data_IF_479240684463
#
_entry.id   IF_479240684463
#
_cell.length_a   1.000
_cell.length_b   1.000
_cell.length_c   1.000
_cell.angle_alpha   90.00
_cell.angle_beta   90.00
_cell.angle_gamma   90.00
#
_symmetry.space_group_name_H-M   'P 1'
#
loop_
_entity.id
_entity.type
_entity.pdbx_description
1 polymer ?
#
# COMPACT_ATOMS: atom_id res chain seq x y z
N UNK A 1 -34.55 -21.79 -48.41
CA UNK A 1 -35.15 -21.41 -48.17
C UNK A 1 -35.17 -20.01 -46.89
N UNK A 2 -35.12 -18.72 -46.91
CA UNK A 2 -34.42 -17.94 -45.35
C UNK A 2 -35.94 -17.98 -45.09
N UNK A 3 -35.65 -17.84 -43.75
CA UNK A 3 -37.11 -17.40 -43.06
C UNK A 3 -36.89 -15.70 -42.80
N UNK A 4 -37.89 -15.16 -43.77
CA UNK A 4 -38.06 -13.71 -43.61
C UNK A 4 -38.32 -13.13 -42.18
N UNK A 5 -37.95 -12.22 -41.63
CA UNK A 5 -38.13 -11.85 -40.16
C UNK A 5 -39.28 -10.70 -40.39
N UNK A 6 -40.49 -11.41 -40.47
CA UNK A 6 -41.72 -10.25 -39.93
C UNK A 6 -41.53 -9.16 -39.35
N UNK A 7 -41.83 -7.87 -40.03
CA UNK A 7 -41.44 -6.74 -38.66
C UNK A 7 -42.22 -6.91 -37.68
N UNK A 8 -42.27 -6.83 -36.48
CA UNK A 8 -43.09 -6.92 -34.71
C UNK A 8 -43.63 -5.77 -35.02
N UNK A 9 -44.47 -5.12 -35.41
CA UNK A 9 -45.48 -3.58 -34.92
C UNK A 9 -45.43 -3.50 -33.69
N UNK A 10 -44.45 -2.71 -33.29
CA UNK A 10 -44.44 -2.17 -31.70
C UNK A 10 -45.00 -0.73 -32.13
N UNK A 11 -46.47 -1.05 -31.12
CA UNK A 11 -47.25 -0.09 -30.75
C UNK A 11 -46.26 1.37 -30.11
N UNK A 12 -46.71 2.63 -30.52
CA UNK A 12 -45.66 3.43 -30.13
C UNK A 12 -45.62 3.62 -28.52
N UNK A 13 -46.71 3.00 -27.88
CA UNK A 13 -46.87 3.02 -26.84
C UNK A 13 -45.89 2.47 -25.73
N UNK A 14 -44.92 1.10 -26.50
CA UNK A 14 -44.08 0.19 -26.03
C UNK A 14 -43.16 0.71 -26.08
N UNK A 15 -43.04 1.29 -27.49
CA UNK A 15 -41.51 1.65 -27.57
C UNK A 15 -41.02 2.70 -26.58
N UNK A 16 -42.09 3.91 -26.71
CA UNK A 16 -41.75 4.80 -25.34
C UNK A 16 -41.52 4.51 -23.45
N UNK A 17 -42.34 2.97 -23.38
CA UNK A 17 -41.72 2.46 -22.22
C UNK A 17 -40.24 1.94 -22.14
N UNK A 18 -40.15 1.24 -23.48
CA UNK A 18 -38.48 0.41 -23.10
C UNK A 18 -37.59 1.87 -23.13
N UNK A 19 -37.77 2.64 -23.72
CA UNK A 19 -36.44 4.01 -23.72
C UNK A 19 -36.63 4.85 -22.65
N UNK A 20 -37.63 4.66 -21.43
CA UNK A 20 -37.47 4.65 -20.61
C UNK A 20 -36.62 3.92 -19.17
N UNK A 21 -37.37 2.86 -19.91
CA UNK A 21 -36.50 1.80 -18.88
C UNK A 21 -35.00 1.48 -19.24
N UNK A 22 -34.30 1.53 -20.60
CA UNK A 22 -33.37 2.00 -20.83
C UNK A 22 -32.43 2.89 -20.10
N UNK A 23 -33.60 3.64 -20.15
CA UNK A 23 -32.48 5.43 -19.48
C UNK A 23 -32.55 5.20 -17.71
N UNK A 24 -33.15 4.40 -17.53
CA UNK A 24 -33.47 3.85 -15.96
C UNK A 24 -31.88 2.76 -15.86
N UNK A 25 -32.17 1.91 -16.62
CA UNK A 25 -30.93 0.97 -16.60
C UNK A 25 -29.33 1.78 -16.73
N UNK A 26 -29.59 2.47 -17.81
CA UNK A 26 -28.59 3.53 -17.81
C UNK A 26 -28.01 4.28 -16.55
N UNK A 27 -28.87 4.61 -16.36
CA UNK A 27 -28.36 5.30 -15.26
C UNK A 27 -28.15 4.65 -13.75
N UNK A 28 -28.49 3.77 -13.38
CA UNK A 28 -28.56 2.76 -12.16
C UNK A 28 -27.14 2.19 -12.63
N UNK A 29 -26.37 1.59 -14.38
CA UNK A 29 -25.41 1.56 -15.03
C UNK A 29 -24.50 2.36 -13.98
N UNK A 30 -24.19 3.59 -14.56
CA UNK A 30 -23.21 4.60 -14.49
C UNK A 30 -23.19 4.90 -13.02
N UNK A 31 -24.10 4.53 -12.42
CA UNK A 31 -24.27 4.69 -10.27
C UNK A 31 -23.49 3.54 -9.73
N UNK A 32 -23.53 2.20 -10.81
CA UNK A 32 -23.03 1.32 -10.05
C UNK A 32 -21.22 1.56 -10.23
N UNK A 33 -20.78 2.26 -11.60
CA UNK A 33 -19.41 2.50 -12.49
C UNK A 33 -19.00 3.56 -11.11
N UNK A 34 -19.74 4.53 -11.05
CA UNK A 34 -18.82 5.66 -9.54
C UNK A 34 -18.76 5.18 -8.83
N UNK A 35 -20.00 4.72 -7.94
CA UNK A 35 -19.44 4.06 -6.56
C UNK A 35 -18.31 2.88 -6.78
N UNK A 36 -17.96 2.29 -7.79
CA UNK A 36 -16.61 1.42 -7.85
C UNK A 36 -15.92 2.31 -8.05
N UNK A 37 -15.81 3.06 -8.84
CA UNK A 37 -14.40 4.30 -8.95
C UNK A 37 -13.83 4.95 -7.78
N UNK A 38 -14.93 5.65 -6.92
CA UNK A 38 -15.23 6.28 -5.33
C UNK A 38 -14.47 5.21 -4.86
N UNK A 39 -14.72 4.04 -4.24
CA UNK A 39 -14.53 3.02 -3.74
C UNK A 39 -12.44 2.81 -4.13
N UNK A 40 -12.31 2.07 -5.50
CA UNK A 40 -10.98 2.16 -5.78
C UNK A 40 -10.38 3.28 -5.58
N UNK A 41 -10.92 5.16 -5.31
CA UNK A 41 -9.73 6.38 -5.41
C UNK A 41 -10.06 6.25 -3.63
N UNK A 42 -10.54 5.54 -3.16
CA UNK A 42 -10.42 5.65 -1.45
C UNK A 42 -9.77 4.67 -0.94
N UNK A 43 -9.24 3.67 -1.60
CA UNK A 43 -8.36 2.67 -1.50
C UNK A 43 -7.05 2.71 -1.93
N UNK A 44 -7.12 3.56 -3.39
CA UNK A 44 -5.69 3.97 -3.77
C UNK A 44 -5.08 5.48 -2.87
N UNK A 45 -5.83 5.79 -2.92
CA UNK A 45 -5.86 7.17 -1.28
C UNK A 45 -5.14 6.34 -0.19
N UNK A 46 -5.72 5.68 -0.02
CA UNK A 46 -5.10 4.93 1.49
C UNK A 46 -3.93 4.20 1.21
N UNK A 47 -3.55 3.34 0.57
CA UNK A 47 -1.97 2.87 0.32
C UNK A 47 -0.80 3.93 -0.06
N UNK A 48 -1.64 5.21 -1.11
CA UNK A 48 -0.90 6.25 -1.09
C UNK A 48 -0.33 6.63 0.24
N UNK A 49 -1.57 7.39 1.20
CA UNK A 49 -1.61 8.05 2.35
C UNK A 49 -0.32 6.82 3.72
N UNK A 50 0.10 5.78 3.51
CA UNK A 50 0.74 4.80 4.29
C UNK A 50 2.25 4.69 3.59
N UNK A 51 2.12 4.30 2.39
CA UNK A 51 2.91 4.30 1.86
C UNK A 51 3.98 5.81 1.18
N UNK A 52 3.47 7.00 1.59
CA UNK A 52 4.04 7.48 0.69
C UNK A 52 4.32 8.97 2.03
N UNK A 53 2.99 9.17 2.49
CA UNK A 53 2.26 10.34 3.25
C UNK A 53 2.62 10.76 4.12
N UNK A 54 2.72 8.88 5.13
CA UNK A 54 3.51 9.04 6.31
C UNK A 54 5.11 9.21 6.83
N UNK A 55 5.82 8.89 5.26
CA UNK A 55 6.75 8.96 5.38
C UNK A 55 7.21 10.21 5.54
N UNK A 56 7.14 11.14 4.97
CA UNK A 56 7.08 12.42 4.34
C UNK A 56 6.30 13.44 5.85
N UNK A 57 5.78 13.20 6.78
CA UNK A 57 5.57 13.79 7.75
C UNK A 57 7.02 13.93 9.07
N UNK A 58 7.38 15.00 9.07
CA UNK A 58 8.23 15.63 10.16
C UNK A 58 8.39 15.51 11.36
N UNK A 59 9.54 15.02 11.88
CA UNK A 59 9.40 14.18 13.07
C UNK A 59 10.02 15.01 13.63
N UNK A 60 10.84 16.02 13.10
CA UNK A 60 11.51 16.82 14.19
C UNK A 60 12.28 17.99 13.40
N UNK A 61 12.33 19.14 13.68
CA UNK A 61 13.24 20.61 13.10
C UNK A 61 14.55 20.82 14.16
N UNK A 62 15.52 20.49 13.47
CA UNK A 62 16.86 20.63 14.23
C UNK A 62 17.44 21.58 13.11
N UNK A 63 17.95 22.99 14.09
CA UNK A 63 18.43 23.71 13.35
C UNK A 63 17.89 24.54 11.81
N UNK A 64 16.79 24.99 12.42
CA UNK A 64 15.91 24.97 10.66
C UNK A 64 15.69 24.10 9.70
N UNK A 65 16.53 22.78 10.15
CA UNK A 65 16.35 21.41 8.64
C UNK A 65 15.43 20.59 9.35
N UNK A 66 14.36 20.49 8.45
CA UNK A 66 13.41 19.51 8.46
C UNK A 66 13.85 17.88 8.71
N UNK A 67 13.53 16.83 9.49
CA UNK A 67 14.17 16.01 9.84
C UNK A 67 12.51 15.03 9.09
N UNK A 68 12.59 14.23 8.36
CA UNK A 68 11.37 13.39 7.32
C UNK A 68 11.14 12.20 8.83
N UNK A 69 10.28 11.43 8.86
CA UNK A 69 9.99 10.08 9.45
C UNK A 69 11.18 9.43 8.58
N UNK A 70 11.20 9.22 7.38
CA UNK A 70 11.98 8.33 6.78
C UNK A 70 13.42 8.56 7.13
N UNK A 71 14.06 9.82 7.15
CA UNK A 71 15.43 9.70 7.34
C UNK A 71 15.66 9.66 8.60
N UNK A 72 14.51 9.55 9.10
CA UNK A 72 15.06 8.80 11.21
C UNK A 72 14.95 7.77 11.10
N UNK A 73 14.12 6.72 10.62
CA UNK A 73 13.86 5.38 10.42
C UNK A 73 15.16 4.80 9.93
N UNK A 74 15.85 5.62 8.65
CA UNK A 74 16.85 4.77 8.24
C UNK A 74 18.12 5.08 9.20
N UNK A 75 18.46 6.51 10.13
CA UNK A 75 19.44 6.00 10.64
C UNK A 75 19.54 5.24 11.82
N UNK A 76 18.08 5.03 12.44
CA UNK A 76 17.93 4.29 13.41
C UNK A 76 18.65 3.14 12.89
N UNK A 77 18.05 2.35 11.89
CA UNK A 77 17.98 1.06 11.31
C UNK A 77 19.91 1.04 11.13
N UNK A 78 20.57 2.02 10.61
CA UNK A 78 21.62 2.06 10.67
C UNK A 78 22.65 2.02 11.98
N UNK A 79 22.36 2.88 13.32
CA UNK A 79 22.69 2.54 14.56
C UNK A 79 22.45 1.61 14.91
N UNK A 80 21.11 0.59 14.72
CA UNK A 80 20.83 -0.72 15.17
C UNK A 80 21.96 -1.64 14.57
N UNK A 81 22.53 -1.85 13.23
CA UNK A 81 23.35 -2.42 12.29
C UNK A 81 24.99 -2.36 12.94
N UNK A 82 24.68 -1.02 13.36
CA UNK A 82 26.82 -0.72 13.83
C UNK A 82 26.22 -1.36 15.22
N UNK A 83 25.66 -1.59 15.94
CA UNK A 83 25.12 -1.66 17.42
C UNK A 83 25.62 -3.13 17.33
N UNK A 84 24.52 -4.11 16.68
CA UNK A 84 24.58 -5.57 16.53
C UNK A 84 26.52 -5.83 16.19
N UNK A 85 26.90 -5.32 15.09
CA UNK A 85 28.08 -5.67 14.43
C UNK A 85 29.17 -5.43 16.13
N UNK A 86 29.37 -4.32 16.86
CA UNK A 86 29.44 -4.34 17.64
C UNK A 86 29.77 -5.28 18.95
N UNK A 87 28.54 -5.52 19.24
CA UNK A 87 27.74 -6.63 20.31
C UNK A 87 28.50 -8.01 19.56
N UNK A 88 28.43 -8.78 18.29
CA UNK A 88 29.10 -9.63 17.73
C UNK A 88 30.79 -9.57 17.80
N UNK A 89 31.40 -8.42 17.50
CA UNK A 89 32.29 -7.98 18.04
C UNK A 89 33.23 -8.38 19.39
N UNK A 90 32.87 -7.82 20.24
CA UNK A 90 32.73 -7.77 21.79
C UNK A 90 32.24 -9.33 22.30
N UNK A 91 31.35 -10.10 21.96
CA UNK A 91 31.47 -11.80 21.96
C UNK A 91 32.39 -12.09 21.76
N UNK A 92 33.29 -12.24 20.17
CA UNK A 92 34.35 -12.81 19.96
C UNK A 92 35.37 -12.76 20.78
N UNK A 93 35.46 -11.45 21.41
CA UNK A 93 36.70 -10.74 22.74
C UNK A 93 36.12 -12.25 23.66
N UNK A 94 35.33 -11.96 23.92
CA UNK A 94 34.56 -12.74 25.36
C UNK A 94 35.50 -14.15 24.77
N UNK A 95 35.03 -14.69 23.68
CA UNK A 95 35.04 -16.32 23.73
C UNK A 95 37.01 -16.44 23.54
N UNK A 96 37.09 -15.85 22.60
CA UNK A 96 38.52 -15.50 22.69
C UNK A 96 39.40 -15.97 24.39
N UNK A 97 38.89 -14.66 24.95
CA UNK A 97 39.24 -14.48 26.61
C UNK A 97 39.43 -15.90 27.43
N UNK A 98 37.93 -16.03 26.88
CA UNK A 98 37.67 -17.71 27.55
C UNK A 98 38.80 -18.57 27.21
N UNK A 99 38.70 -18.99 26.05
CA UNK A 99 39.88 -20.23 25.33
C UNK A 99 41.02 -19.67 26.11
N UNK A 100 41.78 -18.56 26.22
CA UNK A 100 42.76 -18.50 26.97
C UNK A 100 42.78 -18.93 28.55
N UNK A 101 41.59 -18.41 28.99
CA UNK A 101 41.83 -18.93 30.65
C UNK A 101 41.89 -20.63 30.95
N UNK A 102 40.94 -21.00 30.01
CA UNK A 102 41.12 -22.82 29.72
C UNK A 102 42.39 -23.57 29.50
N UNK A 103 42.94 -22.96 28.84
CA UNK A 103 44.53 -23.15 28.24
C UNK A 103 45.68 -23.21 29.29
N UNK A 104 45.46 -21.91 30.33
CA UNK A 104 46.31 -22.07 31.35
C UNK A 104 45.54 -22.84 32.43
N UNK A 105 44.24 -23.41 32.75
CA UNK A 105 44.13 -24.20 33.47
C UNK A 105 44.41 -25.80 33.34
N UNK A 106 44.68 -26.29 31.97
CA UNK A 106 45.07 -27.58 31.38
C UNK A 106 46.27 -28.30 31.83
N UNK A 107 47.54 -27.18 32.46
CA UNK A 107 48.45 -27.13 32.64
C UNK A 107 49.06 -27.33 34.39
#
# INVERSE_FOLDING_TARGET
MAKTETPKIVSKKHQARLDRENAQRRNIRIGIIVVAALVILVIGYGILDSLYLQQIRPVAKVDGQIITARDFEEQVRYQRFNLVNRIVTFKQYGEYFQSYVDQYQAL
#
